data_IF_885297248744
#
_entry.id   IF_885297248744
#
_cell.length_a   1.000
_cell.length_b   1.000
_cell.length_c   1.000
_cell.angle_alpha   90.00
_cell.angle_beta   90.00
_cell.angle_gamma   90.00
#
_symmetry.space_group_name_H-M   'P 1'
#
loop_
_entity.id
_entity.type
_entity.pdbx_description
1 polymer ?
#
# COMPACT_ATOMS: atom_id res chain seq x y z
N UNK A 1 49.48 -2.36 31.03
CA UNK A 1 49.29 -2.62 29.85
C UNK A 1 48.24 -2.42 29.01
N UNK A 2 46.74 -1.85 29.10
CA UNK A 2 45.71 -1.85 28.74
C UNK A 2 45.70 -1.77 27.28
N UNK A 3 44.95 -2.39 26.32
CA UNK A 3 45.04 -2.17 25.07
C UNK A 3 43.75 -1.07 24.94
N UNK A 4 44.25 -0.16 24.36
CA UNK A 4 43.06 1.08 23.92
C UNK A 4 41.64 0.12 22.97
N UNK A 5 41.21 -0.60 22.99
CA UNK A 5 40.08 -1.06 21.97
C UNK A 5 39.81 0.24 21.21
N UNK A 6 40.55 0.66 19.82
CA UNK A 6 39.79 1.48 19.13
C UNK A 6 39.63 0.46 17.93
N UNK A 7 38.32 -0.04 18.60
CA UNK A 7 37.05 -0.56 17.36
C UNK A 7 37.12 0.86 16.75
N UNK A 8 37.19 0.40 15.52
CA UNK A 8 37.14 1.69 14.48
C UNK A 8 35.61 1.94 14.88
N UNK A 9 35.31 2.99 15.49
CA UNK A 9 33.86 3.46 15.14
C UNK A 9 33.62 3.52 13.73
N UNK A 10 32.18 3.29 13.37
CA UNK A 10 31.43 2.94 11.74
C UNK A 10 31.54 4.64 10.98
N UNK A 11 32.63 5.59 10.80
CA UNK A 11 32.83 6.86 10.78
C UNK A 11 31.73 7.38 9.53
N UNK A 12 31.31 6.05 8.33
CA UNK A 12 29.92 6.15 7.52
C UNK A 12 28.77 5.78 8.37
N UNK A 13 28.59 5.87 9.57
CA UNK A 13 27.07 5.44 10.02
C UNK A 13 26.99 6.67 11.35
N UNK A 14 27.76 7.15 11.31
CA UNK A 14 27.54 8.64 12.33
C UNK A 14 26.88 9.79 11.31
N UNK A 15 25.88 10.29 11.83
CA UNK A 15 25.17 11.49 10.69
C UNK A 15 25.93 12.75 12.01
N UNK A 16 25.47 12.71 12.70
CA UNK A 16 25.88 13.81 13.85
C UNK A 16 26.66 13.47 15.21
N UNK A 17 27.88 14.50 15.06
CA UNK A 17 28.40 14.15 16.66
C UNK A 17 28.31 15.49 17.16
N UNK A 18 27.29 16.30 17.90
CA UNK A 18 27.34 17.14 18.78
C UNK A 18 28.53 17.08 19.55
N UNK A 19 28.32 18.18 20.70
CA UNK A 19 29.51 18.03 21.41
C UNK A 19 29.59 17.66 22.38
N UNK A 20 28.71 16.19 23.01
CA UNK A 20 28.26 15.65 23.90
C UNK A 20 28.20 14.25 23.56
N UNK A 21 27.22 13.85 22.17
CA UNK A 21 27.47 12.46 21.64
C UNK A 21 27.32 12.61 20.80
N UNK A 22 27.46 11.65 19.96
CA UNK A 22 27.62 10.66 18.32
C UNK A 22 26.20 10.16 18.48
N UNK A 23 25.19 10.06 17.22
CA UNK A 23 24.47 9.59 16.62
C UNK A 23 24.64 9.03 15.46
N UNK A 24 24.30 7.31 15.74
CA UNK A 24 24.93 6.26 14.86
C UNK A 24 23.53 5.69 14.42
N UNK A 25 23.65 5.42 12.74
CA UNK A 25 22.27 4.83 12.50
C UNK A 25 22.82 3.29 12.16
N UNK A 26 22.24 2.57 13.16
CA UNK A 26 22.09 1.40 13.30
C UNK A 26 21.17 0.76 11.87
N UNK A 27 22.12 -0.09 11.20
CA UNK A 27 21.04 -0.85 9.85
C UNK A 27 19.40 -1.29 10.45
N UNK A 28 18.58 -0.98 9.91
CA UNK A 28 17.28 -1.46 9.54
C UNK A 28 17.20 -3.32 10.21
N UNK A 29 17.03 -3.84 11.11
CA UNK A 29 16.76 -5.23 11.37
C UNK A 29 16.30 -6.10 10.18
N UNK A 30 16.22 -6.37 9.05
CA UNK A 30 15.58 -7.33 7.80
C UNK A 30 14.30 -7.68 8.43
N UNK A 31 13.15 -7.13 7.69
CA UNK A 31 11.70 -8.07 8.37
C UNK A 31 11.90 -9.00 7.45
N UNK A 32 11.20 -10.63 8.01
CA UNK A 32 11.47 -11.40 7.42
C UNK A 32 9.73 -10.99 5.55
N UNK A 33 10.43 -11.22 4.97
CA UNK A 33 9.03 -10.93 3.71
C UNK A 33 8.53 -12.24 4.02
N UNK A 34 7.41 -12.40 4.15
CA UNK A 34 6.20 -13.22 4.38
C UNK A 34 6.05 -14.15 2.61
N UNK A 35 6.17 -15.22 2.23
CA UNK A 35 5.96 -15.48 0.89
C UNK A 35 4.27 -15.16 0.08
N UNK A 36 4.58 -14.48 -1.16
CA UNK A 36 3.17 -14.17 -1.44
C UNK A 36 2.40 -14.92 -1.28
N UNK A 37 1.00 -15.08 -1.02
CA UNK A 37 -0.56 -15.08 -0.82
C UNK A 37 -0.87 -14.99 -2.38
N UNK A 38 -0.99 -16.01 -3.19
CA UNK A 38 -1.28 -16.09 -4.57
C UNK A 38 -3.15 -16.23 -4.19
N UNK A 39 -3.89 -15.28 -4.93
CA UNK A 39 -5.37 -15.61 -4.68
C UNK A 39 -5.82 -15.50 -6.46
N UNK A 40 -6.37 -17.04 -6.55
CA UNK A 40 -6.79 -16.85 -7.88
C UNK A 40 -8.73 -16.72 -7.77
N UNK A 41 -9.24 -15.35 -8.39
CA UNK A 41 -10.43 -15.13 -8.55
C UNK A 41 -10.87 -15.51 -9.88
N UNK A 42 -12.45 -15.45 -10.25
CA UNK A 42 -13.04 -15.57 -11.02
C UNK A 42 -14.48 -15.49 -10.65
N UNK A 43 -14.58 -13.68 -11.47
CA UNK A 43 -16.01 -13.31 -11.32
C UNK A 43 -16.58 -13.14 -12.35
N UNK A 44 -18.03 -13.76 -12.41
CA UNK A 44 -18.94 -13.47 -12.95
C UNK A 44 -19.27 -12.93 -14.15
N UNK A 45 -18.76 -11.90 -14.33
CA UNK A 45 -18.48 -11.25 -15.64
C UNK A 45 -17.61 -10.31 -15.55
N UNK A 46 -16.42 -9.98 -16.74
CA UNK A 46 -15.77 -9.01 -16.80
C UNK A 46 -15.68 -7.70 -16.56
N UNK A 47 -15.81 -7.79 -15.66
CA UNK A 47 -16.32 -5.99 -15.49
C UNK A 47 -15.75 -5.90 -13.69
N UNK A 48 -14.45 -4.59 -13.67
CA UNK A 48 -13.84 -4.03 -12.65
C UNK A 48 -14.53 -2.94 -12.36
N UNK A 49 -15.02 -2.82 -10.91
CA UNK A 49 -15.66 -1.45 -10.02
C UNK A 49 -14.68 -1.25 -9.29
N UNK A 50 -13.80 0.03 -8.96
CA UNK A 50 -12.73 0.62 -8.22
C UNK A 50 -13.87 1.33 -6.70
N UNK A 51 -13.34 0.95 -5.96
CA UNK A 51 -13.55 1.74 -4.55
C UNK A 51 -12.20 2.54 -4.06
N UNK A 52 -12.69 3.98 -3.60
CA UNK A 52 -11.67 4.93 -2.83
C UNK A 52 -11.78 4.71 -1.84
N UNK A 53 -10.66 5.15 -0.81
CA UNK A 53 -10.52 4.94 0.44
C UNK A 53 -10.56 6.81 0.99
N UNK A 54 -10.34 7.33 -0.17
CA UNK A 54 -10.06 9.13 -0.20
C UNK A 54 -8.71 9.36 0.82
N UNK A 55 -7.79 8.75 0.23
CA UNK A 55 -6.18 9.08 0.00
C UNK A 55 -5.88 9.99 -0.67
N UNK A 56 -4.56 11.05 -0.21
CA UNK A 56 -4.07 11.36 -1.24
C UNK A 56 -3.70 10.95 -2.20
N UNK A 57 -4.15 11.71 -3.46
CA UNK A 57 -3.88 11.35 -5.23
C UNK A 57 -4.61 9.84 -5.05
N UNK A 58 -5.13 9.19 -4.15
CA UNK A 58 -5.53 7.93 -4.85
C UNK A 58 -6.67 8.30 -6.09
N UNK A 59 -7.67 8.92 -5.93
CA UNK A 59 -8.48 9.15 -6.79
C UNK A 59 -8.41 9.41 -8.70
N UNK A 60 -6.57 9.58 -8.57
CA UNK A 60 -5.78 10.56 -10.53
C UNK A 60 -5.65 9.25 -9.92
N UNK A 61 -5.04 8.13 -9.26
CA UNK A 61 -4.71 6.82 -9.05
C UNK A 61 -5.48 6.01 -10.05
N UNK A 62 -6.82 6.04 -9.36
CA UNK A 62 -7.78 5.06 -9.84
C UNK A 62 -8.25 5.68 -11.28
N UNK A 63 -8.44 6.51 -11.29
CA UNK A 63 -9.00 7.57 -12.61
C UNK A 63 -7.50 6.69 -13.83
N UNK A 64 -6.61 7.05 -13.51
CA UNK A 64 -5.70 6.11 -14.48
C UNK A 64 -5.50 4.52 -14.95
N UNK A 65 -5.50 4.28 -13.71
CA UNK A 65 -5.93 2.67 -13.74
C UNK A 65 -7.34 2.10 -14.44
N UNK A 66 -8.45 2.95 -14.00
CA UNK A 66 -9.85 2.63 -15.06
C UNK A 66 -9.60 3.09 -16.71
N UNK A 67 -8.90 3.94 -16.86
CA UNK A 67 -8.23 4.24 -18.57
C UNK A 67 -7.24 3.28 -18.59
N UNK A 68 -6.22 2.13 -18.41
CA UNK A 68 -5.21 1.69 -18.87
C UNK A 68 -6.20 -0.03 -18.71
N UNK A 69 -7.24 -0.41 -17.99
CA UNK A 69 -8.11 -1.25 -18.17
C UNK A 69 -9.08 -1.04 -18.92
N UNK A 70 -9.35 -0.19 -19.52
CA UNK A 70 -10.51 0.23 -20.45
C UNK A 70 -9.87 0.10 -21.79
N UNK A 71 -8.38 0.29 -21.66
CA UNK A 71 -7.09 0.34 -23.10
C UNK A 71 -6.52 -1.15 -23.23
N UNK A 72 -7.11 -2.09 -22.34
CA UNK A 72 -7.03 -3.41 -22.50
C UNK A 72 -7.72 -4.27 -22.63
N UNK A 73 -9.44 -3.05 -22.77
CA UNK A 73 -10.71 -4.27 -23.30
C UNK A 73 -11.17 -4.58 -22.46
N UNK A 74 -11.04 -4.29 -20.73
CA UNK A 74 -11.68 -4.37 -19.80
C UNK A 74 -12.67 -3.58 -19.12
N UNK A 75 -13.90 -3.88 -19.23
CA UNK A 75 -15.13 -3.07 -18.75
C UNK A 75 -14.85 -2.84 -17.20
N UNK A 76 -14.95 -1.60 -16.72
CA UNK A 76 -14.90 -0.78 -15.69
C UNK A 76 -16.14 0.41 -15.79
N UNK A 77 -16.63 0.34 -14.29
CA UNK A 77 -18.00 0.99 -13.79
C UNK A 77 -17.44 2.27 -14.00
N UNK A 78 -18.22 3.27 -14.45
CA UNK A 78 -17.54 4.64 -14.33
C UNK A 78 -17.52 5.56 -13.47
N UNK A 79 -18.48 5.35 -12.63
CA UNK A 79 -18.42 5.38 -11.34
C UNK A 79 -17.18 4.91 -10.26
N UNK A 80 -16.32 5.69 -9.93
CA UNK A 80 -15.62 5.08 -8.49
C UNK A 80 -16.19 5.27 -7.01
N UNK A 81 -16.37 4.12 -6.60
CA UNK A 81 -17.32 4.23 -5.50
C UNK A 81 -16.17 4.68 -3.92
N UNK A 82 -17.19 5.01 -2.70
CA UNK A 82 -16.13 5.10 -2.22
C UNK A 82 -16.65 5.52 -0.61
N UNK A 83 -15.09 5.07 0.41
CA UNK A 83 -15.01 4.56 1.48
C UNK A 83 -14.13 5.15 2.36
N UNK A 84 -15.30 6.00 3.45
CA UNK A 84 -14.59 7.56 3.68
C UNK A 84 -13.56 7.31 4.51
N UNK A 85 -12.84 6.05 5.13
CA UNK A 85 -12.16 5.88 5.85
C UNK A 85 -11.46 4.38 5.69
N UNK A 86 -10.55 4.23 5.57
CA UNK A 86 -9.70 2.08 5.08
C UNK A 86 -10.36 1.48 6.61
N UNK A 87 -9.94 2.69 7.68
CA UNK A 87 -9.74 2.08 8.91
C UNK A 87 -11.06 1.31 9.80
N UNK A 88 -12.12 1.96 8.96
CA UNK A 88 -13.54 1.63 9.27
C UNK A 88 -13.62 0.29 8.90
N UNK A 89 -15.12 -0.33 9.39
CA UNK A 89 -15.78 -1.44 8.63
C UNK A 89 -16.70 -0.39 7.69
N UNK A 90 -17.10 -1.29 6.89
CA UNK A 90 -17.69 -1.27 5.55
C UNK A 90 -19.01 -0.62 5.95
N UNK A 91 -19.61 0.56 5.69
CA UNK A 91 -21.17 1.02 5.64
C UNK A 91 -21.88 -0.35 5.15
N UNK A 92 -22.76 -0.89 5.68
CA UNK A 92 -24.10 -2.19 5.51
C UNK A 92 -24.29 -1.50 4.53
N UNK A 93 -24.93 -0.44 4.31
CA UNK A 93 -25.93 -0.28 2.43
C UNK A 93 -24.57 -0.63 1.11
N UNK A 94 -23.63 -0.05 1.67
CA UNK A 94 -21.93 0.10 0.76
C UNK A 94 -21.90 -1.51 0.52
N UNK A 95 -21.64 -2.25 1.73
CA UNK A 95 -21.47 -3.81 1.85
C UNK A 95 -22.46 -4.26 1.05
N UNK A 96 -23.67 -4.12 1.09
CA UNK A 96 -25.18 -4.95 1.00
C UNK A 96 -25.04 -4.75 -0.95
N UNK A 97 -24.53 -3.29 -1.23
CA UNK A 97 -24.17 -2.98 -2.63
C UNK A 97 -23.66 -3.80 -3.34
N UNK A 98 -22.08 -3.50 -2.76
CA UNK A 98 -20.73 -4.88 -3.21
C UNK A 98 -21.24 -6.09 -3.12
N UNK A 99 -21.65 -6.73 -2.39
CA UNK A 99 -22.23 -7.94 -2.16
C UNK A 99 -22.61 -8.52 -3.55
N UNK A 100 -23.19 -7.16 -4.32
CA UNK A 100 -24.37 -7.45 -5.86
C UNK A 100 -23.05 -7.23 -6.67
N UNK A 101 -22.08 -7.05 -6.69
CA UNK A 101 -21.13 -6.72 -7.98
C UNK A 101 -20.95 -7.94 -8.21
N UNK A 102 -21.38 -8.60 -9.62
CA UNK A 102 -20.94 -9.39 -10.49
C UNK A 102 -19.57 -9.41 -10.85
N UNK A 103 -18.75 -8.61 -11.02
CA UNK A 103 -17.52 -8.34 -10.80
C UNK A 103 -16.56 -8.40 -10.36
N UNK A 104 -15.50 -7.83 -10.68
CA UNK A 104 -14.31 -7.85 -9.79
C UNK A 104 -14.57 -6.65 -8.74
N UNK A 105 -14.21 -6.36 -7.50
CA UNK A 105 -14.10 -4.80 -6.78
C UNK A 105 -12.55 -4.97 -6.58
N UNK A 106 -12.11 -3.68 -6.73
CA UNK A 106 -10.84 -3.74 -6.67
C UNK A 106 -10.80 -2.69 -5.70
N UNK A 107 -11.11 -2.66 -4.32
CA UNK A 107 -10.44 -1.48 -3.01
C UNK A 107 -8.97 -0.94 -3.50
N UNK A 108 -9.18 0.20 -3.31
CA UNK A 108 -8.11 1.13 -3.28
C UNK A 108 -6.93 0.87 -3.05
N UNK A 109 -5.56 1.81 -3.54
CA UNK A 109 -4.65 2.04 -3.13
C UNK A 109 -4.43 1.63 -1.15
N UNK A 110 -3.92 0.96 -0.75
CA UNK A 110 -3.53 0.31 0.74
C UNK A 110 -2.00 1.19 0.80
N UNK A 111 -0.96 1.87 1.63
CA UNK A 111 0.05 1.24 2.30
C UNK A 111 0.51 0.64 2.34
#
# INVERSE_FOLDING_TARGET
MSKSMTEKLPAKQLMSCGEVSCEVLVNPIPRPESDPIRITLKPKVPRVTLLDHKKPNSLAILRFTQQILRQRGIEVREEILQKNDAGTPMPAVLLASLSQEPGLVLCGVSD
#
